data_IF_759837475413
#
_entry.id   IF_759837475413
#
_cell.length_a   1.000
_cell.length_b   1.000
_cell.length_c   1.000
_cell.angle_alpha   90.00
_cell.angle_beta   90.00
_cell.angle_gamma   90.00
#
_symmetry.space_group_name_H-M   'P 1'
#
loop_
_entity.id
_entity.type
_entity.pdbx_description
1 polymer ?
#
# COMPACT_ATOMS: atom_id res chain seq x y z
N UNK A 1 47.07 42.56 11.25
CA UNK A 1 45.87 41.98 11.70
C UNK A 1 46.04 41.43 13.14
N UNK A 2 45.23 41.85 14.28
CA UNK A 2 44.98 41.36 15.63
C UNK A 2 45.44 39.73 15.77
N UNK A 3 46.12 39.12 16.76
CA UNK A 3 46.50 37.29 16.64
C UNK A 3 45.06 36.68 17.11
N UNK A 4 43.63 37.62 17.33
CA UNK A 4 42.43 36.98 17.96
C UNK A 4 42.02 36.93 16.35
N UNK A 5 42.11 38.48 15.38
CA UNK A 5 41.11 38.05 14.26
C UNK A 5 41.84 37.12 13.42
N UNK A 6 42.86 36.60 13.26
CA UNK A 6 43.45 35.30 12.25
C UNK A 6 42.96 33.97 13.07
N UNK A 7 42.77 33.61 14.83
CA UNK A 7 42.12 32.88 15.33
C UNK A 7 40.58 32.74 14.39
N UNK A 8 39.77 33.58 14.82
CA UNK A 8 38.02 33.89 14.75
C UNK A 8 38.50 33.53 12.80
N UNK A 9 39.15 33.56 12.37
CA UNK A 9 39.16 33.37 10.75
C UNK A 9 39.70 32.05 10.47
N UNK A 10 40.77 31.51 11.37
CA UNK A 10 40.77 29.89 11.01
C UNK A 10 39.98 29.02 11.80
N UNK A 11 38.93 29.57 12.57
CA UNK A 11 37.83 28.94 12.85
C UNK A 11 36.62 28.74 12.56
N UNK A 12 36.72 29.68 11.62
CA UNK A 12 35.54 30.45 10.35
C UNK A 12 35.56 29.15 9.62
N UNK A 13 37.05 29.06 8.86
CA UNK A 13 37.47 28.66 7.51
C UNK A 13 37.02 27.61 7.64
N UNK A 14 37.56 26.61 8.83
CA UNK A 14 37.45 25.35 9.78
C UNK A 14 36.01 24.94 10.12
N UNK A 15 35.59 25.69 9.89
CA UNK A 15 33.91 25.58 10.35
C UNK A 15 33.52 25.20 8.89
N UNK A 16 33.59 26.27 8.01
CA UNK A 16 33.49 25.87 6.60
C UNK A 16 34.06 24.46 5.65
N UNK A 17 35.36 24.47 6.30
CA UNK A 17 35.82 22.73 5.59
C UNK A 17 35.72 21.84 6.24
N UNK A 18 34.53 21.73 7.41
CA UNK A 18 34.01 20.81 8.17
C UNK A 18 32.51 21.05 8.00
N UNK A 19 32.06 21.66 6.88
CA UNK A 19 30.83 21.28 5.88
C UNK A 19 30.97 19.95 4.79
N UNK A 20 31.73 18.69 5.97
CA UNK A 20 31.85 17.77 5.15
C UNK A 20 30.60 17.13 4.05
N UNK A 21 31.07 16.91 2.33
CA UNK A 21 30.17 16.66 1.33
C UNK A 21 28.51 16.10 2.39
N UNK A 22 27.62 17.37 2.17
CA UNK A 22 26.30 16.49 2.54
C UNK A 22 26.02 15.25 1.55
N UNK A 23 25.85 14.26 1.76
CA UNK A 23 25.15 13.44 0.58
C UNK A 23 24.07 13.57 0.32
N UNK A 24 23.76 14.45 -0.68
CA UNK A 24 22.87 14.39 -1.17
C UNK A 24 21.36 13.69 -1.25
N UNK A 25 20.73 13.08 -1.07
CA UNK A 25 19.64 12.26 -1.18
C UNK A 25 19.01 12.38 -2.37
N UNK A 26 18.72 11.69 -3.64
CA UNK A 26 18.31 11.70 -4.30
C UNK A 26 16.79 11.26 -3.82
N UNK A 27 15.48 12.15 -4.28
CA UNK A 27 14.01 12.35 -3.82
C UNK A 27 13.62 12.08 -5.22
N UNK A 28 12.62 11.05 -5.50
CA UNK A 28 11.67 10.97 -6.69
C UNK A 28 10.53 12.02 -6.01
N UNK A 29 9.62 13.14 -7.07
CA UNK A 29 8.89 14.05 -6.66
C UNK A 29 7.76 13.25 -6.92
N UNK A 30 6.53 13.76 -6.46
CA UNK A 30 5.03 13.35 -6.86
C UNK A 30 5.48 13.49 -8.07
N UNK A 31 5.37 14.35 -8.98
CA UNK A 31 4.88 13.95 -10.56
C UNK A 31 6.00 12.90 -11.15
N UNK A 32 7.25 12.44 -10.32
CA UNK A 32 7.60 11.66 -11.22
C UNK A 32 7.19 9.97 -11.04
N UNK A 33 6.08 10.44 -9.92
CA UNK A 33 5.38 9.05 -9.57
C UNK A 33 4.27 8.40 -10.54
N UNK A 34 4.07 9.76 -11.54
CA UNK A 34 2.70 9.89 -12.27
C UNK A 34 3.22 9.09 -13.31
N UNK A 35 3.48 7.70 -13.39
CA UNK A 35 4.02 7.18 -14.78
C UNK A 35 3.45 5.66 -14.84
N UNK A 36 3.26 4.92 -15.67
CA UNK A 36 3.19 3.37 -15.53
C UNK A 36 4.05 2.44 -15.52
N UNK A 37 5.32 3.05 -15.94
CA UNK A 37 6.68 2.27 -15.50
C UNK A 37 6.22 2.08 -13.92
N UNK A 38 7.22 0.63 -13.88
CA UNK A 38 7.56 0.29 -12.25
C UNK A 38 8.80 0.51 -11.58
N UNK A 39 8.58 1.20 -10.86
CA UNK A 39 9.68 1.36 -9.83
C UNK A 39 10.47 0.14 -9.79
N UNK A 40 11.57 -0.12 -9.59
CA UNK A 40 12.42 -1.18 -8.54
C UNK A 40 14.08 -1.45 -8.43
N UNK A 41 14.39 -1.73 -7.35
CA UNK A 41 15.85 -2.19 -7.03
C UNK A 41 16.26 -3.38 -6.69
N UNK A 42 16.89 -3.62 -7.37
CA UNK A 42 17.83 -4.85 -6.90
C UNK A 42 18.18 -5.24 -6.29
N UNK A 43 18.07 -6.31 -5.46
CA UNK A 43 18.42 -7.22 -4.35
C UNK A 43 18.67 -8.31 -4.61
N UNK A 44 20.19 -9.10 -3.83
CA UNK A 44 20.44 -10.43 -4.59
C UNK A 44 20.14 -11.14 -6.08
N UNK A 45 20.29 -9.96 -7.18
CA UNK A 45 19.95 -10.24 -8.54
C UNK A 45 18.75 -10.92 -8.72
N UNK A 46 17.33 -10.07 -7.96
CA UNK A 46 16.07 -10.40 -8.00
C UNK A 46 15.71 -8.62 -8.17
N UNK A 47 14.41 -8.58 -8.70
CA UNK A 47 13.74 -7.14 -9.05
C UNK A 47 12.70 -7.13 -7.66
N UNK A 48 12.93 -6.23 -7.11
CA UNK A 48 11.78 -5.68 -6.35
C UNK A 48 11.23 -4.37 -6.11
N UNK A 49 10.07 -4.16 -5.48
CA UNK A 49 8.97 -3.23 -6.04
C UNK A 49 9.82 -1.86 -5.05
N UNK A 50 10.68 -0.57 -5.80
CA UNK A 50 10.58 0.47 -5.42
C UNK A 50 9.47 0.87 -4.37
N UNK A 51 9.43 0.90 -3.14
CA UNK A 51 8.20 1.63 -2.45
C UNK A 51 8.76 2.96 -1.48
N UNK A 52 10.01 3.46 -1.71
CA UNK A 52 10.24 4.99 -0.94
C UNK A 52 10.50 5.77 -1.77
N UNK A 53 10.66 6.69 -1.47
CA UNK A 53 10.87 8.08 -2.39
C UNK A 53 12.31 8.56 -2.23
N UNK A 54 13.00 7.90 -1.52
CA UNK A 54 14.34 8.70 -1.33
C UNK A 54 15.33 7.72 -1.12
N UNK A 55 16.66 7.73 -1.71
CA UNK A 55 17.57 7.16 -2.05
C UNK A 55 18.67 7.55 -1.69
N UNK A 56 19.79 6.76 -1.01
CA UNK A 56 20.76 7.07 -0.83
C UNK A 56 22.19 6.93 -1.91
N UNK A 57 23.15 8.17 -1.92
CA UNK A 57 24.06 8.20 -2.81
C UNK A 57 24.84 6.64 -3.63
N UNK A 58 25.25 6.63 -4.61
CA UNK A 58 25.13 5.31 -5.51
C UNK A 58 24.23 4.41 -5.54
N UNK A 59 22.52 4.27 -4.73
CA UNK A 59 21.70 3.36 -5.00
C UNK A 59 21.21 3.70 -6.90
N UNK A 60 21.22 2.56 -6.76
CA UNK A 60 20.46 2.24 -8.45
C UNK A 60 18.87 2.02 -8.39
N UNK A 61 18.12 2.57 -9.11
CA UNK A 61 16.89 2.22 -9.76
C UNK A 61 16.89 1.49 -10.64
N UNK A 62 15.98 0.99 -11.28
CA UNK A 62 15.55 0.58 -12.42
C UNK A 62 13.61 0.55 -12.67
N UNK A 63 13.71 1.16 -13.81
CA UNK A 63 12.31 1.30 -14.24
C UNK A 63 12.10 0.60 -15.57
N UNK A 64 10.88 -0.21 -15.44
CA UNK A 64 10.57 -1.33 -15.80
C UNK A 64 9.52 -1.47 -16.70
N UNK A 65 8.97 -1.71 -18.25
CA UNK A 65 7.88 -1.65 -18.88
C UNK A 65 7.95 -3.09 -19.64
N UNK A 66 6.58 -3.52 -20.14
CA UNK A 66 6.26 -4.89 -20.48
C UNK A 66 7.01 -4.63 -21.94
N UNK A 67 6.49 -6.04 -22.93
CA UNK A 67 6.65 -6.11 -23.85
C UNK A 67 8.43 -6.30 -24.56
N UNK A 68 9.25 -6.79 -23.86
CA UNK A 68 10.47 -6.61 -23.77
C UNK A 68 11.12 -5.03 -24.12
N UNK A 69 10.85 -4.35 -23.78
CA UNK A 69 11.14 -3.19 -23.36
C UNK A 69 12.58 -3.20 -22.45
N UNK A 70 13.70 -2.23 -22.99
CA UNK A 70 14.23 -1.79 -22.51
C UNK A 70 14.44 -1.40 -21.12
N UNK A 71 15.24 -1.86 -20.04
CA UNK A 71 15.33 -1.56 -18.54
C UNK A 71 15.81 -0.47 -18.71
N UNK A 72 14.97 0.77 -18.01
CA UNK A 72 16.12 2.24 -18.04
C UNK A 72 16.30 2.01 -16.59
N UNK A 73 17.37 2.38 -16.14
CA UNK A 73 18.58 2.03 -14.99
C UNK A 73 18.95 3.72 -14.86
N UNK A 74 19.03 4.50 -13.28
CA UNK A 74 19.34 5.28 -12.78
C UNK A 74 19.75 5.09 -11.60
N UNK A 75 21.19 6.41 -11.37
CA UNK A 75 21.96 6.10 -10.02
C UNK A 75 21.92 7.02 -9.36
N UNK A 76 21.64 7.58 -8.27
CA UNK A 76 21.28 8.72 -7.34
C UNK A 76 22.99 9.32 -7.43
N UNK A 77 23.31 10.14 -7.57
CA UNK A 77 24.86 10.95 -7.65
C UNK A 77 24.82 11.63 -6.53
N UNK A 78 25.83 11.71 -6.03
CA UNK A 78 26.21 12.67 -4.79
C UNK A 78 26.02 13.97 -4.31
N UNK A 79 25.23 14.50 -5.45
CA UNK A 79 24.98 15.75 -5.49
C UNK A 79 22.60 15.60 -6.00
N UNK A 80 22.91 15.02 -4.98
CA UNK A 80 21.24 14.30 -5.33
C UNK A 80 20.45 14.62 -6.26
N UNK A 81 20.99 13.75 -7.96
CA UNK A 81 20.59 13.88 -9.05
C UNK A 81 20.10 12.88 -9.50
N UNK A 82 19.18 12.17 -9.71
CA UNK A 82 19.36 11.28 -10.95
C UNK A 82 20.34 11.12 -11.89
N UNK A 83 20.87 9.86 -12.26
CA UNK A 83 21.92 9.95 -13.34
C UNK A 83 22.12 8.74 -14.06
N UNK A 84 21.19 8.45 -15.14
CA UNK A 84 20.20 10.16 -16.41
C UNK A 84 19.06 10.40 -15.70
N UNK A 85 18.24 11.41 -15.58
CA UNK A 85 17.21 11.72 -15.21
C UNK A 85 16.58 10.98 -15.31
N UNK A 86 14.65 10.89 -14.54
CA UNK A 86 13.82 10.08 -14.60
C UNK A 86 13.22 10.21 -16.07
N UNK A 87 12.77 9.05 -16.59
CA UNK A 87 12.23 9.50 -18.16
C UNK A 87 11.12 9.79 -17.94
N UNK A 88 10.18 11.01 -18.52
CA UNK A 88 9.13 11.41 -18.32
C UNK A 88 7.72 10.81 -19.16
N UNK A 89 8.67 9.44 -20.33
CA UNK A 89 7.94 8.95 -20.98
C UNK A 89 7.50 7.55 -20.94
N UNK A 90 5.68 6.87 -20.75
CA UNK A 90 5.33 6.03 -20.36
C UNK A 90 5.93 4.84 -21.02
N UNK A 91 5.13 4.14 -20.74
CA UNK A 91 5.51 2.51 -21.33
C UNK A 91 4.44 2.42 -22.30
N UNK A 92 5.13 2.15 -23.89
CA UNK A 92 4.48 1.72 -24.47
C UNK A 92 3.55 0.13 -24.33
N UNK A 93 3.99 -0.30 -23.66
CA UNK A 93 3.45 -1.57 -22.95
C UNK A 93 3.70 -1.55 -22.01
N UNK A 94 2.66 -1.68 -20.71
CA UNK A 94 2.33 -1.73 -19.38
C UNK A 94 2.30 -3.06 -18.24
N UNK A 95 3.67 -3.46 -17.57
CA UNK A 95 3.71 -4.28 -16.61
C UNK A 95 1.91 -4.39 -15.72
N UNK A 96 1.30 -5.65 -16.12
CA UNK A 96 0.05 -5.32 -15.70
C UNK A 96 -0.43 -5.89 -14.02
N UNK A 97 -0.85 -5.43 -13.25
CA UNK A 97 -1.35 -6.31 -11.65
C UNK A 97 -0.92 -7.65 -11.98
N UNK A 98 -0.89 -8.24 -11.12
CA UNK A 98 -0.82 -10.10 -11.03
C UNK A 98 -1.07 -10.20 -9.08
N UNK A 99 -2.33 -10.77 -9.02
CA UNK A 99 -2.47 -11.75 -8.01
C UNK A 99 -2.64 -13.59 -7.98
N UNK A 100 -1.43 -13.91 -7.35
CA UNK A 100 -1.27 -15.29 -7.46
C UNK A 100 -1.19 -15.94 -6.43
N UNK A 101 -1.88 -17.03 -6.22
CA UNK A 101 -1.95 -18.17 -4.90
C UNK A 101 -0.51 -18.49 -4.69
N UNK A 102 -0.26 -18.72 -3.35
CA UNK A 102 1.28 -19.30 -2.79
C UNK A 102 1.05 -20.06 -1.73
N UNK A 103 1.56 -21.31 -1.06
CA UNK A 103 1.91 -22.05 0.17
C UNK A 103 2.27 -21.12 1.13
N UNK A 104 1.78 -21.34 2.74
CA UNK A 104 1.68 -20.56 3.10
C UNK A 104 1.18 -21.66 4.91
N UNK A 105 2.51 -21.27 5.41
CA UNK A 105 2.70 -22.52 6.66
C UNK A 105 1.46 -21.35 8.08
N UNK A 106 1.39 -19.77 7.84
CA UNK A 106 0.51 -19.01 8.81
C UNK A 106 -0.48 -18.92 8.39
N UNK A 107 -1.22 -19.22 7.18
CA UNK A 107 -2.68 -18.86 6.15
C UNK A 107 -3.14 -20.30 6.60
N UNK A 108 -4.37 -19.94 7.01
CA UNK A 108 -5.45 -21.21 7.33
C UNK A 108 -5.92 -21.71 6.33
N UNK A 109 -5.66 -20.75 5.35
CA UNK A 109 -6.45 -20.25 3.78
C UNK A 109 -5.68 -21.01 2.46
N UNK A 110 -6.22 -20.20 1.53
CA UNK A 110 -5.46 -19.22 0.30
C UNK A 110 -4.37 -18.43 1.19
N UNK A 111 -2.81 -18.19 0.84
CA UNK A 111 -2.42 -16.72 0.94
C UNK A 111 -2.36 -16.72 -0.67
N UNK A 112 -2.65 -15.60 -0.82
CA UNK A 112 -2.17 -14.45 -2.50
C UNK A 112 -1.30 -13.65 -2.43
N UNK A 113 -0.58 -13.44 -3.06
CA UNK A 113 1.01 -12.53 -3.40
C UNK A 113 0.00 -11.82 -4.20
N UNK A 114 -0.21 -10.56 -3.80
CA UNK A 114 -0.24 -9.23 -4.60
C UNK A 114 0.67 -8.40 -5.23
N UNK A 115 0.80 -8.29 -6.77
CA UNK A 115 1.97 -7.73 -6.92
C UNK A 115 2.26 -7.46 -8.71
N UNK A 116 2.80 -7.86 -9.28
CA UNK A 116 3.48 -7.48 -10.39
C UNK A 116 4.49 -8.64 -11.07
N UNK A 117 4.12 -9.24 -11.96
CA UNK A 117 4.87 -10.27 -12.58
C UNK A 117 6.19 -9.50 -13.94
N UNK A 118 7.37 -10.07 -13.70
CA UNK A 118 8.10 -9.82 -15.20
C UNK A 118 8.99 -10.48 -14.86
N UNK A 119 9.19 -10.90 -16.35
CA UNK A 119 9.76 -12.54 -16.57
C UNK A 119 9.64 -13.48 -15.57
N UNK A 120 10.24 -14.03 -15.09
CA UNK A 120 10.18 -15.23 -14.24
C UNK A 120 10.02 -14.45 -12.59
N UNK A 121 10.51 -12.98 -12.20
CA UNK A 121 10.23 -12.82 -10.89
C UNK A 121 8.72 -12.39 -10.75
N UNK A 122 8.19 -12.13 -9.60
CA UNK A 122 7.17 -11.82 -9.08
C UNK A 122 7.37 -10.86 -7.71
N UNK A 123 7.18 -9.54 -8.00
CA UNK A 123 7.34 -8.55 -7.47
C UNK A 123 6.20 -8.69 -6.53
N UNK A 124 6.21 -8.79 -5.26
CA UNK A 124 5.62 -8.61 -3.93
C UNK A 124 5.70 -7.10 -3.68
N UNK A 125 4.25 -7.11 -3.57
CA UNK A 125 3.49 -5.50 -2.89
C UNK A 125 3.18 -5.81 -1.49
N UNK A 126 2.44 -6.63 -1.16
CA UNK A 126 1.79 -7.45 -0.06
C UNK A 126 1.35 -8.75 -0.45
N UNK A 127 0.86 -9.62 0.55
CA UNK A 127 0.22 -10.73 1.09
C UNK A 127 -0.62 -10.46 1.38
N UNK A 128 -2.47 -11.49 1.39
CA UNK A 128 -3.15 -11.75 1.76
C UNK A 128 -3.88 -12.95 2.38
N UNK A 129 -4.22 -13.48 3.32
CA UNK A 129 -4.74 -14.75 3.85
C UNK A 129 -6.19 -14.25 3.17
N UNK A 130 -6.79 -15.67 2.51
CA UNK A 130 -8.27 -15.09 2.08
C UNK A 130 -8.97 -16.75 2.34
N UNK A 131 -10.38 -16.48 2.38
CA UNK A 131 -11.39 -17.69 1.73
C UNK A 131 -11.64 -17.32 1.18
N UNK A 132 -11.72 -17.72 -0.87
CA UNK A 132 -12.38 -17.33 -1.51
C UNK A 132 -14.02 -17.65 -1.22
N UNK A 133 -14.25 -19.07 -0.89
CA UNK A 133 -15.65 -19.55 -0.84
C UNK A 133 -16.22 -18.83 0.51
N UNK A 134 -15.71 -18.14 1.40
CA UNK A 134 -16.52 -17.37 1.78
C UNK A 134 -16.21 -15.54 2.44
N UNK A 135 -15.52 -15.58 1.31
CA UNK A 135 -14.83 -13.93 1.04
C UNK A 135 -14.32 -13.16 1.95
N UNK A 136 -13.87 -14.00 2.85
CA UNK A 136 -13.35 -13.57 4.13
C UNK A 136 -11.57 -13.31 3.96
N UNK A 137 -11.36 -12.09 4.21
CA UNK A 137 -9.79 -11.55 4.73
C UNK A 137 -9.51 -11.68 5.68
N UNK A 138 -8.39 -12.87 6.22
CA UNK A 138 -8.15 -13.25 7.84
C UNK A 138 -6.99 -11.92 8.38
N UNK A 139 -6.16 -11.75 7.25
CA UNK A 139 -5.09 -10.51 7.40
C UNK A 139 -4.20 -10.54 6.14
N UNK A 140 -3.75 -9.80 5.99
CA UNK A 140 -2.90 -8.93 5.30
C UNK A 140 -1.36 -8.55 5.81
N UNK A 141 -0.19 -8.88 5.23
CA UNK A 141 1.35 -8.69 5.96
C UNK A 141 1.67 -8.12 4.40
N UNK A 142 2.36 -6.26 4.86
CA UNK A 142 2.79 -5.57 4.06
C UNK A 142 3.82 -4.64 4.68
N UNK A 143 5.22 -4.03 4.03
CA UNK A 143 5.97 -3.37 4.25
C UNK A 143 5.88 -2.03 3.98
N UNK A 144 5.92 -1.29 5.28
CA UNK A 144 5.56 0.51 5.28
C UNK A 144 6.95 0.70 5.53
N UNK A 145 7.00 1.47 4.11
CA UNK A 145 8.17 2.08 4.44
C UNK A 145 8.60 4.11 4.32
N UNK A 146 9.14 4.80 4.88
CA UNK A 146 9.37 5.81 5.33
C UNK A 146 9.06 6.79 3.81
N UNK A 147 7.78 7.94 4.08
CA UNK A 147 8.29 8.24 2.31
C UNK A 147 7.33 9.76 3.04
N UNK A 148 8.03 10.98 1.98
CA UNK A 148 7.49 12.40 2.06
C UNK A 148 6.51 12.81 1.12
N UNK A 149 6.10 11.71 0.01
CA UNK A 149 4.97 11.44 -1.00
C UNK A 149 3.77 11.81 -0.44
N UNK A 150 3.01 11.86 -1.24
CA UNK A 150 1.29 12.09 -0.65
C UNK A 150 0.85 10.65 -1.26
N UNK A 151 0.03 9.73 -0.20
CA UNK A 151 -0.98 9.03 -1.14
C UNK A 151 -2.36 9.47 -2.04
N UNK A 152 -1.92 9.48 -3.21
CA UNK A 152 -3.17 10.49 -4.12
C UNK A 152 -4.28 9.42 -3.35
N UNK A 153 -5.96 9.92 -3.52
CA UNK A 153 -6.84 8.96 -3.60
C UNK A 153 -6.86 8.11 -4.87
N UNK A 154 -6.68 6.84 -4.44
CA UNK A 154 -7.29 6.34 -6.12
C UNK A 154 -8.70 5.81 -6.51
N UNK A 155 -8.88 5.54 -7.30
CA UNK A 155 -10.43 5.03 -7.85
C UNK A 155 -11.35 4.36 -6.60
N UNK A 156 -12.34 4.32 -6.85
CA UNK A 156 -13.35 3.87 -5.50
C UNK A 156 -13.70 2.43 -6.30
N UNK A 157 -13.16 1.92 -7.14
CA UNK A 157 -13.68 0.23 -8.00
C UNK A 157 -12.20 -0.34 -7.20
N UNK A 158 -12.98 -1.59 -7.00
CA UNK A 158 -12.73 -2.58 -6.26
C UNK A 158 -11.84 -3.86 -7.31
N UNK A 159 -11.07 -4.48 -7.49
CA UNK A 159 -10.63 -5.59 -8.45
C UNK A 159 -11.25 -6.82 -7.92
N UNK A 160 -12.04 -7.55 -9.00
CA UNK A 160 -12.28 -9.17 -8.05
C UNK A 160 -10.61 -10.07 -8.55
N UNK A 161 -10.08 -9.75 -9.29
CA UNK A 161 -8.71 -10.21 -9.40
C UNK A 161 -9.46 -11.81 -9.98
N UNK A 162 -10.53 -12.43 -10.41
CA UNK A 162 -11.10 -13.48 -10.61
C UNK A 162 -11.03 -14.36 -9.78
N UNK A 163 -10.79 -14.30 -8.53
CA UNK A 163 -10.71 -14.73 -7.75
C UNK A 163 -12.44 -14.90 -6.96
N UNK A 164 -13.31 -14.14 -6.97
CA UNK A 164 -14.64 -13.93 -6.56
C UNK A 164 -15.94 -13.93 -8.08
N UNK A 165 -17.12 -13.61 -7.58
CA UNK A 165 -17.68 -13.46 -9.13
C UNK A 165 -18.20 -12.27 -8.83
N UNK A 166 -19.21 -11.91 -9.98
CA UNK A 166 -20.07 -10.64 -10.14
C UNK A 166 -20.85 -10.95 -8.69
N UNK A 167 -21.51 -11.88 -8.52
CA UNK A 167 -22.08 -12.42 -6.98
C UNK A 167 -22.06 -11.74 -5.95
N UNK A 168 -20.60 -12.45 -5.97
CA UNK A 168 -20.21 -12.20 -4.23
C UNK A 168 -19.58 -10.98 -4.23
N UNK A 169 -19.26 -9.92 -5.75
CA UNK A 169 -18.59 -8.91 -5.48
C UNK A 169 -20.48 -7.83 -4.72
N UNK A 170 -21.42 -8.21 -5.59
CA UNK A 170 -22.63 -7.97 -4.87
C UNK A 170 -23.21 -7.60 -3.61
N UNK A 171 -22.40 -9.07 -2.93
CA UNK A 171 -22.65 -8.62 -1.64
C UNK A 171 -22.05 -7.42 -0.62
N UNK A 172 -21.08 -7.06 -1.15
CA UNK A 172 -20.58 -5.64 -0.68
C UNK A 172 -20.96 -4.43 -0.81
N UNK A 173 -22.67 -4.59 -1.41
CA UNK A 173 -23.23 -3.33 -1.91
C UNK A 173 -23.61 -2.91 -1.13
N UNK A 174 -23.97 -1.85 -0.51
CA UNK A 174 -25.34 -1.13 0.78
C UNK A 174 -26.48 -1.92 0.73
N UNK A 175 -27.18 -1.56 -0.24
CA UNK A 175 -28.55 -2.58 -0.78
C UNK A 175 -28.89 -4.25 0.06
N UNK A 176 -27.65 -5.01 -0.48
CA UNK A 176 -27.38 -6.26 -0.12
C UNK A 176 -27.18 -6.44 0.92
N UNK A 177 -26.07 -4.93 1.76
CA UNK A 177 -25.64 -5.47 3.06
C UNK A 177 -27.39 -4.97 4.10
N UNK A 178 -28.28 -4.19 3.80
CA UNK A 178 -29.39 -3.84 4.46
C UNK A 178 -30.06 -5.11 4.20
N UNK A 179 -30.31 -5.82 3.22
CA UNK A 179 -31.60 -6.54 3.07
C UNK A 179 -31.20 -8.39 3.70
N UNK A 180 -29.74 -8.25 4.11
CA UNK A 180 -29.34 -9.19 4.89
C UNK A 180 -29.70 -8.89 6.29
N UNK A 181 -29.41 -8.08 6.72
CA UNK A 181 -29.93 -7.12 8.14
C UNK A 181 -31.07 -7.76 8.31
N UNK A 182 -32.19 -7.19 7.33
CA UNK A 182 -33.71 -7.38 7.64
C UNK A 182 -34.21 -8.53 7.78
N UNK A 183 -33.39 -9.31 7.20
CA UNK A 183 -33.50 -10.91 6.83
C UNK A 183 -33.30 -11.66 8.00
N UNK A 184 -32.18 -11.43 8.52
CA UNK A 184 -31.49 -11.89 10.04
C UNK A 184 -31.88 -11.09 11.02
N UNK A 185 -32.43 -10.00 11.14
CA UNK A 185 -32.80 -9.07 12.69
C UNK A 185 -34.50 -9.04 12.58
N UNK A 186 -34.67 -9.16 11.34
CA UNK A 186 -36.41 -9.15 11.00
C UNK A 186 -36.65 -6.84 10.54
N UNK A 187 -37.88 -7.04 10.52
CA UNK A 187 -38.34 -5.36 9.56
C UNK A 187 -37.63 -4.56 10.47
N UNK A 188 -37.20 -3.51 10.48
CA UNK A 188 -36.93 -2.32 11.11
C UNK A 188 -35.61 -2.16 11.97
N UNK A 189 -34.51 -3.21 11.44
CA UNK A 189 -33.61 -3.33 12.47
C UNK A 189 -32.54 -2.00 12.35
N UNK A 190 -31.63 -1.89 13.28
CA UNK A 190 -31.19 -0.92 13.84
C UNK A 190 -29.49 -0.92 13.67
N UNK A 191 -28.94 -1.84 13.36
CA UNK A 191 -28.04 -1.59 12.70
C UNK A 191 -27.42 -1.28 11.80
N UNK A 192 -28.28 -1.82 9.96
CA UNK A 192 -28.66 -1.00 9.28
C UNK A 192 -29.11 -0.19 9.02
N UNK A 193 -30.10 1.20 9.64
CA UNK A 193 -31.31 1.38 9.21
C UNK A 193 -31.95 1.84 7.86
N UNK A 194 -31.14 1.93 6.49
CA UNK A 194 -31.41 1.77 5.41
C UNK A 194 -30.60 1.04 4.43
N UNK A 195 -31.14 0.81 2.98
CA UNK A 195 -30.32 0.50 2.13
C UNK A 195 -29.41 1.83 1.44
N UNK A 196 -29.46 2.82 2.50
CA UNK A 196 -28.46 3.90 1.72
C UNK A 196 -27.50 4.16 2.79
N UNK A 197 -27.69 3.68 4.11
CA UNK A 197 -26.99 3.89 5.29
C UNK A 197 -25.49 3.91 5.15
N UNK A 198 -24.49 4.30 5.56
CA UNK A 198 -23.19 4.34 5.22
C UNK A 198 -22.54 3.16 6.96
N UNK A 199 -23.50 2.29 6.47
CA UNK A 199 -23.04 1.62 8.60
C UNK A 199 -21.41 0.69 8.36
N UNK A 200 -21.61 -0.15 7.13
CA UNK A 200 -20.30 -0.28 6.82
C UNK A 200 -18.95 0.30 5.68
N UNK A 201 -18.02 -0.06 5.97
CA UNK A 201 -17.06 0.69 4.65
C UNK A 201 -16.14 -0.94 4.31
N UNK A 202 -15.83 -1.19 3.15
CA UNK A 202 -14.57 -1.75 2.78
C UNK A 202 -13.63 -1.67 3.48
N UNK A 203 -13.41 -1.79 4.96
CA UNK A 203 -12.16 -1.34 5.25
C UNK A 203 -10.57 -2.14 4.55
N UNK A 204 -9.50 -1.43 4.32
CA UNK A 204 -8.40 -2.27 3.77
C UNK A 204 -7.95 -2.60 5.02
N UNK A 205 -7.45 -3.64 5.28
CA UNK A 205 -6.20 -4.24 5.71
C UNK A 205 -4.65 -4.01 5.57
N UNK A 206 -4.46 -3.81 4.11
CA UNK A 206 -3.13 -3.06 3.47
C UNK A 206 -3.74 -1.59 3.02
N UNK A 207 -3.90 -0.98 3.87
CA UNK A 207 -3.84 0.83 3.20
C UNK A 207 -3.77 1.34 2.25
N UNK A 208 -4.16 1.41 1.55
CA UNK A 208 -4.12 2.74 0.19
C UNK A 208 -3.03 3.64 0.59
N UNK A 209 -3.07 4.39 1.68
CA UNK A 209 -2.46 5.56 2.24
C UNK A 209 -0.38 4.98 2.49
N UNK A 210 -0.56 3.78 2.85
CA UNK A 210 1.19 3.13 2.75
C UNK A 210 1.63 3.13 1.45
N UNK A 211 1.36 3.64 0.62
CA UNK A 211 1.89 3.58 -0.69
C UNK A 211 1.74 5.01 -1.47
N UNK A 212 2.71 5.77 -1.84
CA UNK A 212 2.73 6.96 -2.59
C UNK A 212 2.53 7.15 -4.11
N UNK A 213 2.89 5.68 -4.35
CA UNK A 213 2.63 5.57 -6.11
C UNK A 213 1.46 5.36 -6.35
N UNK A 214 1.02 5.84 -7.75
CA UNK A 214 -0.36 5.36 -7.89
C UNK A 214 -0.51 4.10 -8.35
N UNK A 215 -0.20 3.46 -9.16
CA UNK A 215 0.15 2.37 -9.80
C UNK A 215 0.29 1.11 -9.04
N UNK A 216 0.84 1.54 -7.53
CA UNK A 216 1.19 0.62 -5.95
C UNK A 216 -0.02 1.22 -5.46
N UNK A 217 -0.09 1.65 -5.05
CA UNK A 217 -1.96 2.27 -4.31
C UNK A 217 -2.81 1.84 -4.56
N UNK A 218 -2.98 1.45 -6.13
CA UNK A 218 -4.36 1.33 -6.48
C UNK A 218 -4.43 -0.51 -6.14
N UNK A 219 -3.47 -1.13 -6.02
CA UNK A 219 -3.58 -2.58 -6.09
C UNK A 219 -3.84 -2.89 -4.63
N UNK A 220 -3.90 -1.73 -3.40
CA UNK A 220 -4.80 -2.26 -2.70
C UNK A 220 -6.56 -2.46 -2.52
N UNK A 221 -7.07 -1.71 -3.37
CA UNK A 221 -8.69 -1.67 -3.51
C UNK A 221 -8.76 -3.58 -4.59
N UNK A 222 -8.66 -4.07 -3.18
CA UNK A 222 -9.19 -5.66 -4.30
C UNK A 222 -9.96 -6.59 -2.96
N UNK A 223 -11.02 -6.87 -3.28
CA UNK A 223 -11.64 -7.51 -2.33
C UNK A 223 -11.16 -8.51 -1.70
N UNK A 224 -9.89 -8.68 -2.18
CA UNK A 224 -9.38 -9.79 -0.82
C UNK A 224 -8.59 -9.33 -0.16
N UNK A 225 -8.31 -7.77 -0.17
CA UNK A 225 -7.91 -7.21 1.01
C UNK A 225 -8.84 -6.17 1.68
N UNK A 226 -9.80 -6.41 2.04
CA UNK A 226 -10.66 -5.46 2.98
C UNK A 226 -11.41 -6.45 3.75
N UNK A 227 -12.45 -5.89 4.89
CA UNK A 227 -13.11 -6.59 5.73
C UNK A 227 -13.98 -5.64 6.13
N UNK A 228 -15.47 -6.18 6.12
CA UNK A 228 -16.50 -5.16 6.77
C UNK A 228 -16.21 -4.48 8.29
N UNK A 229 -15.72 -3.12 7.89
CA UNK A 229 -15.62 -2.46 8.73
C UNK A 229 -16.57 -1.23 9.41
N UNK A 230 -17.27 -0.78 10.34
CA UNK A 230 -17.99 0.20 11.13
C UNK A 230 -17.17 1.34 10.41
N UNK A 231 -18.27 2.17 10.03
CA UNK A 231 -17.58 3.42 9.08
C UNK A 231 -17.35 4.60 10.03
N UNK A 232 -17.88 4.59 11.07
CA UNK A 232 -17.34 5.67 12.12
C UNK A 232 -16.03 4.82 13.14
N UNK A 233 -15.51 3.83 12.90
CA UNK A 233 -14.31 3.02 13.11
C UNK A 233 -13.05 3.51 11.97
N UNK A 234 -13.32 2.60 11.01
CA UNK A 234 -12.74 3.08 9.85
C UNK A 234 -12.45 4.40 9.65
N UNK A 235 -13.29 5.22 9.81
CA UNK A 235 -12.64 6.92 9.33
C UNK A 235 -12.65 7.57 10.29
N UNK A 236 -12.08 6.78 11.48
CA UNK A 236 -12.09 8.05 12.66
C UNK A 236 -10.64 7.00 13.34
N UNK A 237 -10.82 6.27 14.74
CA UNK A 237 -10.02 5.51 15.59
C UNK A 237 -8.80 4.80 14.86
N UNK A 238 -9.58 4.26 13.55
CA UNK A 238 -8.54 3.09 12.66
C UNK A 238 -7.50 3.62 11.90
N UNK A 239 -8.27 5.05 11.14
CA UNK A 239 -6.90 5.62 10.49
C UNK A 239 -6.00 6.32 11.50
N UNK A 240 -6.61 6.57 12.64
CA UNK A 240 -5.19 7.43 14.07
C UNK A 240 -4.25 6.29 13.65
N UNK A 241 -4.50 4.84 14.15
CA UNK A 241 -3.66 3.36 14.13
C UNK A 241 -3.00 3.59 12.89
N UNK A 242 -3.20 3.69 11.21
CA UNK A 242 -2.86 3.52 10.24
C UNK A 242 -1.49 5.10 10.10
N UNK A 243 -2.10 6.43 10.53
CA UNK A 243 -1.30 7.27 10.44
C UNK A 243 0.32 7.22 11.33
N UNK A 244 -0.13 6.71 12.78
CA UNK A 244 0.46 6.49 13.99
C UNK A 244 1.64 4.97 13.17
N UNK A 245 1.50 4.37 12.77
CA UNK A 245 2.51 3.58 11.38
C UNK A 245 3.28 3.74 10.32
N UNK A 246 2.66 4.79 9.81
CA UNK A 246 3.10 5.51 8.71
C UNK A 246 3.94 6.79 9.28
N UNK A 247 3.84 7.37 10.32
CA UNK A 247 4.50 8.36 11.38
C UNK A 247 6.01 7.34 11.68
N UNK A 248 6.33 6.49 11.85
CA UNK A 248 7.66 5.72 12.02
C UNK A 248 8.51 6.23 11.44
N UNK A 249 10.01 6.30 11.64
CA UNK A 249 11.02 6.89 10.85
C UNK A 249 11.70 5.43 10.38
N UNK A 250 11.73 4.14 11.00
CA UNK A 250 12.13 2.57 10.20
C UNK A 250 11.04 2.19 9.02
N UNK A 251 11.42 1.42 8.14
CA UNK A 251 10.88 0.38 7.59
C UNK A 251 10.40 -0.80 8.33
N UNK A 252 9.08 -0.89 8.00
CA UNK A 252 8.22 -1.94 9.19
C UNK A 252 7.30 -3.14 8.46
N UNK A 253 7.53 -4.04 9.02
CA UNK A 253 6.30 -4.77 8.20
C UNK A 253 5.24 -5.23 9.28
N UNK A 254 4.14 -4.85 8.89
CA UNK A 254 2.79 -4.93 9.02
C UNK A 254 1.73 -6.03 8.97
N UNK A 255 1.52 -6.56 9.51
CA UNK A 255 0.47 -7.12 9.68
C UNK A 255 -0.78 -7.23 10.07
N UNK A 256 -2.07 -6.90 9.34
CA UNK A 256 -3.42 -6.34 9.60
C UNK A 256 -4.14 -7.53 9.29
N UNK A 257 -4.86 -7.43 10.79
CA UNK A 257 -6.14 -8.75 10.50
C UNK A 257 -7.22 -8.36 11.28
N UNK A 258 -8.59 -9.22 11.03
CA UNK A 258 -9.57 -9.41 12.23
C UNK A 258 -9.95 -10.30 12.76
N UNK A 259 -9.79 -10.13 14.20
CA UNK A 259 -9.82 -10.80 14.92
C UNK A 259 -11.53 -11.00 15.58
N UNK A 260 -11.87 -12.54 15.62
CA UNK A 260 -13.05 -13.12 16.45
C UNK A 260 -14.15 -12.69 15.10
N UNK A 261 -15.19 -12.70 16.01
CA UNK A 261 -16.62 -12.86 14.88
C UNK A 261 -17.46 -11.71 15.95
N UNK A 262 -17.93 -10.31 15.29
CA UNK A 262 -18.81 -9.98 15.35
C UNK A 262 -20.02 -10.55 15.66
N UNK A 263 -20.83 -10.70 17.02
CA UNK A 263 -21.98 -11.61 17.52
C UNK A 263 -23.29 -10.20 17.77
N UNK A 264 -24.43 -10.25 16.94
CA UNK A 264 -25.24 -9.33 17.88
C UNK A 264 -26.65 -10.12 17.41
N UNK A 265 -27.47 -9.42 18.54
CA UNK A 265 -28.80 -10.06 19.19
C UNK A 265 -29.99 -9.52 18.34
N UNK A 266 -30.78 -10.65 18.05
CA UNK A 266 -32.07 -10.03 17.40
C UNK A 266 -32.90 -9.54 18.58
N UNK A 267 -33.99 -9.28 17.94
CA UNK A 267 -35.29 -8.56 19.10
C UNK A 267 -35.51 -9.73 19.46
N UNK A 268 -35.57 -11.08 19.32
CA UNK A 268 -36.10 -12.04 20.40
C UNK A 268 -34.42 -12.85 20.77
N UNK A 269 -33.65 -11.90 21.19
CA UNK A 269 -32.31 -12.22 22.16
C UNK A 269 -31.40 -13.47 21.13
N UNK A 270 -31.92 -13.78 20.01
CA UNK A 270 -31.16 -14.79 18.83
C UNK A 270 -29.73 -14.16 18.76
N UNK A 271 -28.67 -14.94 18.93
CA UNK A 271 -27.68 -14.55 18.07
C UNK A 271 -27.34 -14.31 16.97
N UNK A 272 -26.84 -13.93 16.07
CA UNK A 272 -26.19 -14.30 14.74
C UNK A 272 -24.70 -13.70 14.29
N UNK A 273 -24.27 -14.57 13.74
CA UNK A 273 -22.02 -13.96 14.05
C UNK A 273 -21.92 -13.41 12.56
N UNK A 274 -21.60 -12.47 12.31
CA UNK A 274 -20.75 -11.58 11.18
C UNK A 274 -19.51 -11.78 11.14
N UNK A 275 -18.98 -12.50 10.22
CA UNK A 275 -17.08 -12.73 9.29
C UNK A 275 -17.06 -12.05 8.51
#
# INVERSE_FOLDING_TARGET
MKMHELRYLIITLSLFLTVGNVKSICQITQAETWTDRLFVHSVNNRYELLLTDHLQPSQQISLLCDGNAQVFTSTCGSNGRFSPPLPRTNCSKTIPPSVVPTASNICPHTMYLVGFRYGNTFMELYRSCYDARTMKAYFSINTVYPTNLRSDRPPTVFDKDGIITPADEATFQLNSIYNRFEHLFGSGQTYVPTSRSLSFDRGHLTPVADYSFPKILRQTNKYLNVVPQYYSINRSNWKIVENWVRGQKDVLNVCTGALGVLQLLNRNQHQFRFT
#
